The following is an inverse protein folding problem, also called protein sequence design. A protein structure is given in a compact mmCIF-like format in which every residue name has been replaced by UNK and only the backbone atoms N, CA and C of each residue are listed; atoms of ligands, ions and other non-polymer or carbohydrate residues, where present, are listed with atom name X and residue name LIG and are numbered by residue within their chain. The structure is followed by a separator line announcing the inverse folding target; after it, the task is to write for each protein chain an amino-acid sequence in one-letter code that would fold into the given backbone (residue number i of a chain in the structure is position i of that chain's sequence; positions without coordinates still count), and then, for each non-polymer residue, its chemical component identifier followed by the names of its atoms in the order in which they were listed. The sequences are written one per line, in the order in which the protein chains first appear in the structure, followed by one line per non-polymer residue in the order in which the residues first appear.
data_IF_195977890541
#
_entry.id   IF_195977890541
#
_cell.length_a   1.000
_cell.length_b   1.000
_cell.length_c   1.000
_cell.angle_alpha   90.00
_cell.angle_beta   90.00
_cell.angle_gamma   90.00
#
_symmetry.space_group_name_H-M   'P 1'
#
loop_
_entity.id
_entity.type
_entity.pdbx_description
1 polymer ?
#
# COMPACT_ATOMS: atom_id res chain seq x y z
N UNK A 1 15.41 17.86 -1.52
CA UNK A 1 14.43 19.18 -2.30
C UNK A 1 12.63 18.71 -1.90
N UNK A 2 11.93 19.75 -2.47
CA UNK A 2 10.32 19.61 -2.63
C UNK A 2 9.84 18.76 -3.67
N UNK A 3 9.10 17.95 -3.80
CA UNK A 3 8.49 16.90 -5.14
C UNK A 3 7.11 17.36 -4.80
N UNK A 4 6.73 17.11 -6.36
CA UNK A 4 4.51 17.34 -6.37
C UNK A 4 5.17 15.89 -6.87
N UNK A 5 4.34 15.21 -5.99
CA UNK A 5 4.12 13.72 -6.75
C UNK A 5 2.72 13.29 -6.62
N UNK A 6 2.04 12.60 -6.69
CA UNK A 6 1.07 11.92 -6.48
C UNK A 6 0.98 10.90 -5.19
N UNK A 7 -0.50 11.02 -4.09
CA UNK A 7 -0.28 10.00 -3.27
C UNK A 7 -1.92 9.52 -3.41
N UNK A 8 -1.72 8.02 -3.36
CA UNK A 8 -3.03 6.90 -3.44
C UNK A 8 -3.89 7.12 -2.99
N UNK A 9 -4.65 7.55 -2.68
CA UNK A 9 -6.15 7.50 -1.67
C UNK A 9 -7.16 7.17 -2.43
N UNK A 10 -8.08 6.03 -1.84
CA UNK A 10 -9.27 5.29 -1.65
C UNK A 10 -9.06 3.75 -1.79
N UNK A 11 -9.95 3.27 -2.41
CA UNK A 11 -10.37 1.68 -2.27
C UNK A 11 -9.35 0.58 -2.91
N UNK A 12 -9.20 -0.71 -2.80
CA UNK A 12 -9.03 -1.84 -3.71
C UNK A 12 -9.98 -1.62 -4.89
N UNK A 13 -9.15 -1.71 -5.78
CA UNK A 13 -10.16 -1.48 -7.49
C UNK A 13 -10.50 -0.27 -7.56
N UNK A 14 -10.59 0.47 -7.06
CA UNK A 14 -11.22 2.33 -7.48
C UNK A 14 -9.84 3.03 -6.30
N UNK A 15 -9.09 3.54 -7.21
CA UNK A 15 -7.64 4.39 -7.27
C UNK A 15 -7.95 5.50 -7.42
N UNK A 16 -8.71 6.71 -6.46
CA UNK A 16 -7.94 8.24 -6.68
C UNK A 16 -6.84 8.37 -6.46
N UNK A 17 -6.14 9.87 -6.72
CA UNK A 17 -4.99 10.30 -6.07
C UNK A 17 -4.90 11.64 -5.99
N UNK A 18 -4.18 12.05 -4.50
CA UNK A 18 -4.11 13.45 -4.06
C UNK A 18 -2.93 14.10 -4.92
N UNK A 19 -2.87 15.30 -4.86
CA UNK A 19 -1.25 15.70 -5.28
C UNK A 19 -1.18 16.69 -4.34
N UNK A 20 0.05 16.23 -4.24
CA UNK A 20 0.75 16.54 -2.67
C UNK A 20 2.01 17.50 -3.11
N UNK A 21 2.72 18.11 -2.48
CA UNK A 21 3.83 19.31 -1.94
C UNK A 21 4.89 18.44 -0.77
N UNK A 22 5.64 17.39 -1.06
CA UNK A 22 5.93 16.85 0.19
C UNK A 22 8.31 16.80 0.04
N UNK A 23 8.45 16.49 0.79
CA UNK A 23 9.76 16.91 1.08
C UNK A 23 10.30 15.21 0.67
N UNK A 24 11.28 14.95 -0.65
CA UNK A 24 11.70 14.15 -1.10
C UNK A 24 12.11 12.79 -0.49
N UNK A 25 12.47 12.86 0.72
CA UNK A 25 12.85 11.84 1.69
C UNK A 25 11.58 11.57 2.60
N UNK A 26 10.15 12.41 2.80
CA UNK A 26 9.31 11.71 3.22
C UNK A 26 8.38 10.57 2.51
N UNK A 27 8.01 9.47 3.29
CA UNK A 27 7.17 8.05 3.08
C UNK A 27 6.16 8.58 2.05
N UNK A 28 5.42 8.11 0.76
CA UNK A 28 4.16 8.44 -0.20
C UNK A 28 3.18 8.62 0.94
N UNK A 29 2.88 9.64 1.01
CA UNK A 29 1.45 10.33 1.89
C UNK A 29 1.45 10.59 3.31
N UNK A 30 3.21 10.78 3.64
CA UNK A 30 3.14 10.96 5.19
C UNK A 30 3.20 12.52 5.48
N UNK A 31 4.06 13.50 5.84
CA UNK A 31 4.08 14.34 6.73
C UNK A 31 4.32 15.58 4.71
N UNK A 32 3.09 16.14 4.27
CA UNK A 32 3.25 16.90 3.22
C UNK A 32 3.12 18.50 3.67
N UNK A 33 3.59 19.33 3.07
CA UNK A 33 3.64 21.17 2.94
C UNK A 33 2.26 21.06 2.45
N UNK A 34 1.44 21.20 1.83
CA UNK A 34 0.35 21.20 0.93
C UNK A 34 -0.66 19.98 0.45
N UNK A 35 -1.79 20.24 0.25
CA UNK A 35 -2.74 19.66 -0.87
C UNK A 35 -2.80 20.43 -2.19
N UNK A 36 -2.20 20.81 -3.20
CA UNK A 36 -2.64 21.26 -4.50
C UNK A 36 -3.53 20.94 -5.37
N UNK A 37 -3.94 19.50 -5.32
CA UNK A 37 -4.88 19.04 -6.18
C UNK A 37 -5.79 17.39 -5.85
N UNK A 38 -6.55 16.84 -6.88
CA UNK A 38 -6.59 15.63 -7.14
C UNK A 38 -6.83 15.33 -8.04
N UNK A 39 -6.42 14.13 -8.49
CA UNK A 39 -6.97 13.46 -9.95
C UNK A 39 -7.59 12.10 -9.66
N UNK A 40 -8.71 11.87 -9.88
CA UNK A 40 -9.78 10.61 -10.53
C UNK A 40 -9.22 10.26 -11.41
N UNK A 41 -8.42 8.70 -11.68
CA UNK A 41 -8.65 8.31 -13.17
C UNK A 41 -9.51 7.41 -13.92
N UNK A 42 -10.64 7.01 -13.06
CA UNK A 42 -11.90 6.47 -13.42
C UNK A 42 -13.56 7.12 -13.72
N UNK A 43 -12.84 8.07 -13.44
CA UNK A 43 -13.77 9.41 -13.60
C UNK A 43 -13.17 10.55 -14.62
N UNK A 44 -12.06 10.60 -14.69
CA UNK A 44 -10.83 11.28 -15.67
C UNK A 44 -11.12 12.96 -15.14
N UNK A 45 -11.33 13.35 -13.70
CA UNK A 45 -11.67 14.64 -13.01
C UNK A 45 -10.60 14.79 -12.53
N UNK A 46 -9.71 15.89 -12.90
CA UNK A 46 -8.45 16.86 -12.37
C UNK A 46 -9.24 18.41 -11.42
N UNK A 47 -8.96 18.06 -10.20
CA UNK A 47 -9.01 19.34 -10.05
C UNK A 47 -7.90 19.99 -9.22
N UNK A 48 -7.20 21.11 -9.76
CA UNK A 48 -6.31 21.71 -9.64
C UNK A 48 -6.45 23.06 -8.88
N UNK A 49 -5.23 23.63 -7.94
CA UNK A 49 -4.87 25.24 -7.88
C UNK A 49 -3.97 25.67 -8.57
N UNK A 50 -4.30 25.68 -9.50
CA UNK A 50 -3.23 26.57 -10.59
C UNK A 50 -2.43 27.43 -9.87
N UNK A 51 -2.77 28.46 -9.11
CA UNK A 51 -1.79 29.42 -8.58
C UNK A 51 -0.68 28.79 -7.63
N UNK A 52 -1.55 27.80 -6.95
CA UNK A 52 -0.11 27.35 -6.01
C UNK A 52 1.18 26.50 -6.85
N UNK A 53 0.41 25.40 -7.69
CA UNK A 53 0.96 24.61 -8.16
C UNK A 53 1.99 25.58 -8.99
N UNK A 54 1.69 26.74 -9.50
CA UNK A 54 2.74 28.14 -10.08
C UNK A 54 4.28 28.42 -9.26
N UNK A 55 3.62 28.69 -7.83
CA UNK A 55 4.14 29.19 -7.19
C UNK A 55 5.11 28.01 -6.35
N UNK A 56 4.21 26.72 -6.30
CA UNK A 56 5.62 25.18 -5.32
C UNK A 56 6.84 25.66 -7.17
N UNK A 57 6.73 25.56 -8.11
CA UNK A 57 7.47 25.58 -9.46
C UNK A 57 8.16 26.83 -9.51
N UNK A 58 7.91 28.37 -9.10
CA UNK A 58 8.57 28.99 -9.31
C UNK A 58 9.56 29.09 -7.70
N UNK A 59 8.86 27.93 -6.25
CA UNK A 59 9.87 27.87 -5.31
C UNK A 59 10.85 26.89 -5.79
N UNK A 60 11.06 26.10 -7.03
CA UNK A 60 11.91 25.26 -7.52
C UNK A 60 11.25 23.22 -6.95
N UNK A 61 10.32 23.65 -6.51
CA UNK A 61 9.79 22.03 -6.14
C UNK A 61 9.49 21.40 -7.52
N UNK A 62 9.99 20.17 -8.29
CA UNK A 62 9.68 19.10 -8.71
C UNK A 62 9.21 18.49 -8.87
N UNK A 63 8.20 18.42 -10.15
CA UNK A 63 7.13 17.60 -10.29
C UNK A 63 7.29 16.27 -10.77
N UNK A 64 7.05 15.25 -10.20
CA UNK A 64 7.15 13.84 -10.90
C UNK A 64 6.55 14.03 -12.55
N UNK A 65 6.99 12.42 -13.28
CA UNK A 65 6.86 12.73 -14.82
C UNK A 65 5.67 12.67 -14.87
N UNK A 66 4.82 12.27 -14.34
CA UNK A 66 3.42 11.61 -14.59
C UNK A 66 2.56 12.79 -14.07
N UNK A 67 3.26 13.36 -12.70
CA UNK A 67 1.98 14.45 -13.05
C UNK A 67 2.88 15.93 -13.61
N UNK A 68 4.31 16.27 -13.91
CA UNK A 68 4.09 17.01 -15.07
C UNK A 68 3.40 16.98 -16.51
N UNK A 69 3.07 15.47 -17.28
CA UNK A 69 2.39 15.54 -17.84
C UNK A 69 1.01 15.49 -17.67
N UNK A 70 0.65 15.28 -16.70
CA UNK A 70 -0.79 15.84 -16.40
C UNK A 70 -1.38 17.73 -16.24
N UNK A 71 -0.39 18.49 -15.75
CA UNK A 71 0.14 19.53 -15.86
C UNK A 71 0.13 19.93 -17.35
N UNK A 72 0.95 19.52 -18.11
CA UNK A 72 0.66 19.67 -19.47
C UNK A 72 -0.55 19.60 -20.29
N UNK A 73 -1.11 18.08 -20.13
CA UNK A 73 -2.41 18.31 -20.43
C UNK A 73 -3.58 18.93 -20.22
N UNK A 74 -3.41 19.86 -19.06
CA UNK A 74 -3.97 20.65 -18.39
C UNK A 74 -3.94 22.30 -18.87
N UNK A 75 -2.69 22.14 -19.28
CA UNK A 75 -2.31 23.49 -20.14
C UNK A 75 -1.26 24.56 -19.19
N UNK A 76 -1.31 23.74 -17.87
CA UNK A 76 -0.76 24.89 -16.54
C UNK A 76 0.95 24.90 -16.51
N UNK A 77 1.33 24.08 -17.34
CA UNK A 77 3.09 24.03 -18.13
C UNK A 77 2.70 23.75 -19.29
N UNK A 78 3.77 24.78 -20.31
CA UNK A 78 4.09 24.28 -21.53
C UNK A 78 5.30 23.30 -21.59
N UNK A 79 5.14 22.28 -22.13
CA UNK A 79 6.23 21.41 -22.53
C UNK A 79 5.78 20.64 -23.08
N UNK A 80 7.06 19.65 -23.55
CA UNK A 80 7.32 18.36 -24.17
C UNK A 80 6.88 17.03 -23.09
N UNK A 81 5.92 16.40 -23.16
CA UNK A 81 5.45 15.38 -22.65
C UNK A 81 6.65 14.32 -21.85
N UNK A 82 7.14 14.27 -21.06
CA UNK A 82 7.90 13.18 -20.31
C UNK A 82 7.84 11.68 -20.23
N UNK A 83 8.77 10.82 -21.20
CA UNK A 83 8.08 9.60 -20.87
C UNK A 83 8.27 8.93 -19.34
N UNK A 84 7.38 7.68 -19.26
CA UNK A 84 7.21 7.47 -17.92
C UNK A 84 7.19 6.12 -18.70
N UNK A 85 8.50 5.44 -18.21
CA UNK A 85 8.63 4.41 -18.22
C UNK A 85 8.81 3.49 -16.59
N UNK A 86 6.96 2.85 -16.76
CA UNK A 86 7.21 2.00 -15.74
C UNK A 86 7.09 0.64 -15.92
N UNK A 87 8.33 -0.14 -15.34
CA UNK A 87 8.85 -1.02 -15.10
C UNK A 87 7.72 -2.30 -15.00
N UNK A 88 6.76 -3.06 -15.88
CA UNK A 88 5.97 -4.30 -15.97
C UNK A 88 7.08 -5.24 -14.71
N UNK A 89 6.28 -5.85 -13.83
CA UNK A 89 6.37 -7.14 -13.20
C UNK A 89 6.34 -8.15 -13.93
N UNK A 90 7.82 -8.24 -14.35
CA UNK A 90 7.50 -9.53 -15.53
C UNK A 90 7.31 -10.70 -14.60
N UNK A 91 6.40 -11.57 -15.07
CA UNK A 91 5.72 -12.62 -14.04
C UNK A 91 7.61 -13.41 -14.43
N UNK A 92 7.42 -14.19 -13.09
CA UNK A 92 8.44 -15.46 -12.57
C UNK A 92 8.19 -16.42 -13.18
N UNK A 93 8.07 -16.48 -14.50
CA UNK A 93 7.48 -18.38 -15.13
C UNK A 93 9.25 -18.46 -15.38
N UNK A 94 9.10 -20.14 -14.18
CA UNK A 94 9.93 -21.48 -15.11
C UNK A 94 11.32 -21.12 -14.86
N UNK A 95 11.69 -21.36 -13.73
CA UNK A 95 13.09 -22.31 -13.24
C UNK A 95 12.89 -23.90 -14.07
N UNK A 96 14.22 -24.23 -14.80
CA UNK A 96 13.77 -25.10 -15.39
C UNK A 96 14.35 -26.29 -14.54
N UNK A 97 13.60 -27.13 -14.76
CA UNK A 97 14.46 -28.89 -14.52
C UNK A 97 15.11 -29.32 -13.72
N UNK A 98 14.93 -29.34 -12.64
CA UNK A 98 16.13 -30.67 -12.22
C UNK A 98 15.44 -31.57 -10.87
N UNK A 99 15.22 -33.01 -11.08
CA UNK A 99 15.33 -33.89 -10.20
C UNK A 99 14.00 -34.38 -9.77
N UNK A 100 13.39 -34.76 -10.96
CA UNK A 100 12.00 -35.98 -11.20
C UNK A 100 12.94 -37.46 -11.57
N UNK A 101 13.76 -38.56 -11.12
CA UNK A 101 13.43 -39.81 -11.15
C UNK A 101 14.97 -39.99 -10.51
N UNK A 102 14.56 -40.84 -9.26
CA UNK A 102 15.05 -41.97 -8.81
C UNK A 102 14.51 -43.25 -8.13
N UNK A 103 13.92 -44.39 -8.41
CA UNK A 103 12.87 -45.30 -8.41
C UNK A 103 12.54 -45.45 -6.45
N UNK A 104 11.65 -45.16 -6.11
CA UNK A 104 10.97 -46.71 -5.17
C UNK A 104 11.10 -47.82 -6.10
N UNK A 105 11.82 -49.17 -4.94
CA UNK A 105 11.38 -49.03 -3.82
C UNK A 105 12.27 -49.45 -2.48
N UNK A 106 11.85 -49.85 -1.61
CA UNK A 106 10.82 -51.04 -1.05
C UNK A 106 10.62 -51.26 0.47
N UNK A 107 10.00 -52.26 0.41
CA UNK A 107 8.87 -52.60 2.12
C UNK A 107 9.93 -52.99 3.00
N UNK A 108 10.21 -52.42 4.18
CA UNK A 108 10.45 -53.56 5.72
C UNK A 108 9.87 -52.47 6.48
N UNK A 109 9.01 -53.34 7.17
CA UNK A 109 8.05 -53.44 8.33
C UNK A 109 8.39 -54.35 9.29
N UNK A 110 7.61 -54.78 10.83
CA UNK A 110 7.42 -53.87 11.44
C UNK A 110 8.26 -54.35 12.78
N UNK A 111 7.95 -53.13 14.16
CA UNK A 111 7.94 -53.34 15.33
C UNK A 111 7.65 -52.30 16.47
N UNK A 112 6.98 -51.97 17.32
CA UNK A 112 6.05 -52.78 18.11
C UNK A 112 6.02 -52.08 19.13
N UNK A 113 4.95 -51.39 19.71
CA UNK A 113 4.19 -51.31 20.69
C UNK A 113 4.44 -49.91 22.04
N UNK A 114 3.69 -49.22 22.40
CA UNK A 114 3.43 -49.05 23.76
C UNK A 114 4.07 -47.59 24.57
N UNK A 115 3.37 -46.43 24.55
CA UNK A 115 2.94 -45.43 25.72
C UNK A 115 1.96 -44.58 25.21
N UNK A 116 0.69 -44.73 24.86
CA UNK A 116 -0.50 -44.54 25.75
C UNK A 116 -0.48 -43.74 26.79
N UNK A 117 -1.35 -42.81 27.18
CA UNK A 117 -1.91 -41.89 28.25
C UNK A 117 -1.61 -40.35 27.74
N UNK A 118 -2.12 -39.35 28.00
CA UNK A 118 -3.38 -39.18 28.18
C UNK A 118 -4.03 -37.60 27.54
N UNK A 119 -4.79 -36.90 27.35
CA UNK A 119 -5.20 -35.44 26.97
C UNK A 119 -6.08 -35.14 28.34
N UNK A 120 -6.29 -33.76 27.60
CA UNK A 120 -7.34 -32.67 28.88
C UNK A 120 -6.38 -32.31 30.11
N UNK A 121 -6.31 -31.04 30.48
CA UNK A 121 -7.56 -30.39 30.33
C UNK A 121 -7.98 -29.01 30.11
N UNK A 122 -8.95 -28.49 29.89
CA UNK A 122 -9.26 -27.39 30.03
C UNK A 122 -10.20 -26.20 30.83
N UNK A 123 -9.51 -25.21 31.92
CA UNK A 123 -9.93 -24.59 32.78
C UNK A 123 -9.51 -23.88 33.11
N UNK A 124 -10.07 -22.78 32.25
CA UNK A 124 -9.76 -21.19 32.90
C UNK A 124 -11.07 -20.80 33.80
N UNK A 125 -10.03 -20.41 35.01
CA UNK A 125 -11.24 -19.75 35.54
C UNK A 125 -11.94 -18.44 35.57
N UNK A 126 -12.84 -18.23 35.75
CA UNK A 126 -13.64 -16.75 35.82
C UNK A 126 -13.39 -16.58 37.18
N UNK A 127 -12.41 -14.91 36.84
CA UNK A 127 -12.67 -14.16 38.05
C UNK A 127 -13.37 -12.76 37.74
N UNK A 128 -14.92 -12.81 38.77
CA UNK A 128 -15.43 -11.44 38.47
C UNK A 128 -15.39 -11.11 39.87
N UNK A 129 -14.20 -9.99 39.42
CA UNK A 129 -14.35 -9.09 40.20
C UNK A 129 -15.68 -8.12 40.72
N UNK A 130 -15.88 -7.38 41.99
CA UNK A 130 -16.90 -7.32 42.28
C UNK A 130 -16.93 -5.52 42.20
N UNK A 131 -17.32 -4.52 41.71
CA UNK A 131 -17.56 -3.09 41.88
C UNK A 131 -19.08 -3.08 42.12
N UNK A 132 -18.53 -1.86 43.23
CA UNK A 132 -20.30 -1.57 44.49
C UNK A 132 -19.68 -0.02 43.30
N UNK A 133 -21.18 0.30 43.19
CA UNK A 133 -21.55 1.79 43.43
C UNK A 133 -22.99 1.90 43.46
N UNK A 134 -23.35 2.76 44.24
CA UNK A 134 -25.00 3.28 44.45
C UNK A 134 -25.49 4.55 43.91
N UNK A 135 -26.42 4.75 43.29
CA UNK A 135 -27.01 5.53 42.85
C UNK A 135 -29.20 5.47 42.90
N UNK A 136 -29.59 5.98 43.68
CA UNK A 136 -31.07 6.05 43.79
C UNK A 136 -31.85 6.40 42.29
N UNK A 137 -33.12 5.56 42.71
CA UNK A 137 -34.74 5.91 41.79
C UNK A 137 -35.84 5.02 42.35
N UNK A 138 -36.64 5.88 42.82
CA UNK A 138 -37.98 5.67 43.74
C UNK A 138 -37.83 5.40 45.10
#
# INVERSE_FOLDING_TARGET
MLVIRFNRTGKNKRASYRIMVQEHTVAPGGRHVEIVGSHDPHLKKTVLKTDRIKYWISQGAQPSDTVYNLLVQEKVIEGKKREVKIPRPVPAEVAPEAAVEVALPEVAAPAEVASEAAPAEVAAPVEVAPAAEVEKQA
#
